data_IF_601181586446
#
_entry.id   IF_601181586446
#
_cell.length_a   1.000
_cell.length_b   1.000
_cell.length_c   1.000
_cell.angle_alpha   90.00
_cell.angle_beta   90.00
_cell.angle_gamma   90.00
#
_symmetry.space_group_name_H-M   'P 1'
#
loop_
_entity.id
_entity.type
_entity.pdbx_description
1 polymer ?
#
# COMPACT_ATOMS: atom_id res chain seq x y z
N UNK A 1 13.57 0.98 -11.11
CA UNK A 1 13.84 1.60 -9.31
C UNK A 1 12.35 1.59 -8.68
N UNK A 2 11.86 1.07 -7.37
CA UNK A 2 10.85 1.33 -6.81
C UNK A 2 11.14 2.73 -6.21
N UNK A 3 9.66 3.82 -6.18
CA UNK A 3 9.71 5.00 -5.99
C UNK A 3 8.22 4.81 -5.31
N UNK A 4 8.50 6.19 -4.40
CA UNK A 4 6.97 5.96 -3.32
C UNK A 4 6.98 7.67 -3.54
N UNK A 5 5.64 8.46 -4.34
CA UNK A 5 5.43 9.32 -4.34
C UNK A 5 4.44 9.71 -3.30
N UNK A 6 4.65 10.93 -2.90
CA UNK A 6 3.19 11.49 -2.10
C UNK A 6 3.15 12.83 -3.02
N UNK A 7 1.22 12.68 -2.95
CA UNK A 7 1.10 13.51 -3.29
C UNK A 7 -0.22 14.42 -2.65
N UNK A 8 0.18 15.51 -2.08
CA UNK A 8 -1.22 16.59 -2.01
C UNK A 8 -2.28 17.02 -2.99
N UNK A 9 -3.26 16.82 -2.46
CA UNK A 9 -4.29 17.01 -3.72
C UNK A 9 -5.70 17.46 -3.17
N UNK A 10 -6.42 18.66 -3.85
CA UNK A 10 -7.66 19.39 -3.60
C UNK A 10 -8.38 17.80 -3.21
N UNK A 11 -9.37 17.72 -2.54
CA UNK A 11 -10.52 16.83 -2.47
C UNK A 11 -11.77 16.70 -2.97
N UNK A 12 -11.68 16.77 -4.57
CA UNK A 12 -12.98 17.01 -5.27
C UNK A 12 -13.05 16.29 -6.23
N UNK A 13 -14.37 15.93 -6.65
CA UNK A 13 -14.84 14.95 -7.83
C UNK A 13 -13.54 14.92 -9.19
N UNK A 14 -13.04 13.71 -9.25
CA UNK A 14 -12.22 13.60 -10.65
C UNK A 14 -10.90 13.23 -10.62
N UNK A 15 -10.44 13.84 -9.00
CA UNK A 15 -9.25 14.01 -8.74
C UNK A 15 -8.35 12.84 -9.00
N UNK A 16 -8.79 12.03 -8.01
CA UNK A 16 -8.46 10.72 -8.18
C UNK A 16 -7.99 10.26 -9.40
N UNK A 17 -9.38 10.32 -10.38
CA UNK A 17 -9.41 9.28 -11.72
C UNK A 17 -8.39 10.01 -12.99
N UNK A 18 -8.23 11.82 -12.42
CA UNK A 18 -7.20 12.70 -13.39
C UNK A 18 -5.29 12.12 -13.31
N UNK A 19 -5.48 11.93 -11.89
CA UNK A 19 -4.20 11.29 -10.92
C UNK A 19 -3.95 10.05 -11.65
N UNK A 20 -4.72 9.17 -11.42
CA UNK A 20 -4.59 7.95 -12.18
C UNK A 20 -4.36 7.42 -13.59
N UNK A 21 -5.25 8.51 -14.23
CA UNK A 21 -5.41 8.73 -15.75
C UNK A 21 -3.61 9.33 -16.38
N UNK A 22 -3.24 10.24 -15.54
CA UNK A 22 -1.97 10.02 -15.69
C UNK A 22 -0.97 9.32 -16.22
N UNK A 23 -0.89 7.90 -15.10
CA UNK A 23 -0.41 6.53 -15.36
C UNK A 23 -0.60 5.93 -16.23
N UNK A 24 -1.65 5.69 -16.27
CA UNK A 24 -2.49 4.64 -17.10
C UNK A 24 -2.53 5.63 -18.54
N UNK A 25 -2.68 6.95 -19.25
CA UNK A 25 -1.92 7.08 -20.87
C UNK A 25 -0.67 7.35 -21.05
N UNK A 26 0.28 6.60 -20.46
CA UNK A 26 1.63 6.98 -20.44
C UNK A 26 2.49 5.77 -20.39
N UNK A 27 1.19 4.51 -19.84
CA UNK A 27 1.86 3.01 -19.69
C UNK A 27 2.47 2.97 -18.68
N UNK A 28 2.96 3.98 -17.47
CA UNK A 28 3.51 3.63 -15.84
C UNK A 28 2.75 3.12 -15.15
N UNK A 29 3.04 1.75 -14.36
CA UNK A 29 2.97 0.71 -13.48
C UNK A 29 2.44 1.92 -12.23
N UNK A 30 1.21 1.22 -11.80
CA UNK A 30 1.01 1.94 -10.39
C UNK A 30 0.99 0.38 -9.49
N UNK A 31 1.87 0.22 -8.62
CA UNK A 31 2.37 -1.13 -8.28
C UNK A 31 1.11 -0.84 -6.55
N UNK A 32 1.13 0.07 -6.06
CA UNK A 32 0.08 0.69 -5.22
C UNK A 32 -0.38 1.91 -5.12
N UNK A 33 -1.87 2.12 -4.49
CA UNK A 33 -2.43 3.43 -4.64
C UNK A 33 -3.23 3.61 -3.27
N UNK A 34 -2.67 4.68 -2.13
CA UNK A 34 -3.58 5.07 -0.90
C UNK A 34 -3.87 6.62 -1.59
N UNK A 35 -5.38 6.57 -0.55
CA UNK A 35 -5.58 7.60 -0.91
C UNK A 35 -6.81 8.21 0.21
N UNK A 36 -6.59 9.92 1.02
CA UNK A 36 -7.29 9.99 2.31
C UNK A 36 -7.50 11.03 2.45
N UNK A 37 -8.62 11.80 3.47
CA UNK A 37 -8.30 13.39 3.58
C UNK A 37 -7.50 13.48 4.61
N UNK A 38 -6.51 14.85 4.69
CA UNK A 38 -5.58 14.80 5.85
C UNK A 38 -6.54 15.80 6.85
N UNK A 39 -5.69 16.82 7.73
CA UNK A 39 -6.40 17.46 8.86
C UNK A 39 -7.02 18.01 8.04
N UNK A 40 -6.65 19.20 7.27
CA UNK A 40 -7.24 20.23 6.00
C UNK A 40 -8.22 19.46 5.49
N UNK A 41 -9.31 19.78 5.97
CA UNK A 41 -10.54 19.89 5.06
C UNK A 41 -10.71 20.41 3.54
N UNK A 42 -11.19 19.29 2.74
CA UNK A 42 -10.89 19.29 1.56
C UNK A 42 -9.24 19.30 0.95
N UNK A 43 -8.29 18.45 1.75
CA UNK A 43 -7.21 17.97 1.01
C UNK A 43 -7.16 16.73 1.21
N UNK A 44 -6.40 15.56 0.62
CA UNK A 44 -6.66 14.53 0.12
C UNK A 44 -5.03 14.49 0.47
N UNK A 45 -4.66 13.52 0.95
CA UNK A 45 -3.33 12.71 0.95
C UNK A 45 -3.09 11.34 -0.26
N UNK A 46 -2.23 11.24 -1.02
CA UNK A 46 -2.29 10.14 -1.93
C UNK A 46 -1.08 9.37 -1.70
N UNK A 47 -0.61 8.34 -1.28
CA UNK A 47 0.54 7.61 -1.62
C UNK A 47 0.69 6.70 -2.70
N UNK A 48 1.36 7.10 -3.88
CA UNK A 48 1.68 6.43 -4.93
C UNK A 48 2.86 5.86 -4.82
N UNK A 49 3.10 3.73 -5.10
CA UNK A 49 4.44 3.43 -5.42
C UNK A 49 4.14 2.77 -6.50
N UNK A 50 5.59 3.24 -7.25
CA UNK A 50 5.34 3.15 -8.61
C UNK A 50 6.88 2.50 -8.83
N UNK A 51 7.72 1.91 -10.12
CA UNK A 51 8.59 1.34 -10.41
C UNK A 51 8.67 2.24 -12.08
N UNK A 52 10.24 2.67 -12.15
CA UNK A 52 10.54 3.88 -13.18
C UNK A 52 12.28 3.82 -13.33
N UNK A 53 12.63 4.07 -14.43
CA UNK A 53 14.29 4.90 -13.84
C UNK A 53 13.59 6.42 -13.28
N UNK A 54 14.65 6.82 -12.93
CA UNK A 54 15.01 8.14 -12.43
C UNK A 54 14.30 9.15 -13.57
N UNK A 55 14.70 9.53 -14.74
CA UNK A 55 13.53 9.77 -15.98
C UNK A 55 12.22 9.38 -16.08
N UNK A 56 11.51 8.18 -15.98
CA UNK A 56 10.54 8.41 -15.55
C UNK A 56 9.95 8.69 -14.75
N UNK A 57 10.50 8.47 -13.42
CA UNK A 57 9.60 9.41 -11.97
C UNK A 57 10.00 10.94 -12.06
N UNK A 58 11.23 11.69 -12.82
CA UNK A 58 10.92 13.11 -13.27
C UNK A 58 10.34 13.57 -14.09
N UNK A 59 9.47 12.51 -14.85
CA UNK A 59 8.70 13.27 -15.49
C UNK A 59 7.26 12.48 -15.00
N UNK A 60 7.24 11.71 -13.96
CA UNK A 60 6.23 11.75 -13.36
C UNK A 60 5.83 13.10 -12.34
N UNK A 61 6.08 13.56 -11.78
CA UNK A 61 6.74 14.20 -10.97
C UNK A 61 6.37 16.04 -11.65
N UNK A 62 7.34 15.82 -12.40
CA UNK A 62 6.22 16.94 -13.58
C UNK A 62 5.38 17.39 -13.91
N UNK A 63 4.86 16.00 -14.52
CA UNK A 63 3.51 15.94 -14.95
C UNK A 63 2.41 16.32 -13.81
N UNK A 64 2.47 15.23 -12.65
CA UNK A 64 1.62 15.20 -11.59
C UNK A 64 1.66 17.45 -10.86
N UNK A 65 2.76 17.39 -10.65
CA UNK A 65 2.77 19.04 -10.84
C UNK A 65 2.15 20.12 -11.56
N UNK A 66 1.87 19.64 -12.85
CA UNK A 66 0.90 20.49 -13.68
C UNK A 66 -0.31 19.86 -13.55
N UNK A 67 -0.92 19.61 -12.71
CA UNK A 67 -2.40 19.38 -12.54
C UNK A 67 -2.74 20.43 -11.20
N UNK A 68 -3.91 20.79 -12.18
CA UNK A 68 -4.49 21.70 -11.17
C UNK A 68 -5.39 21.48 -9.81
N UNK A 69 -5.40 20.48 -9.62
CA UNK A 69 -5.86 19.93 -8.24
C UNK A 69 -4.56 19.25 -7.73
N UNK A 70 -3.29 19.19 -8.11
CA UNK A 70 -2.21 18.95 -6.89
C UNK A 70 -2.02 20.11 -6.19
N UNK A 71 -1.76 20.15 -5.11
CA UNK A 71 -0.92 21.17 -4.28
C UNK A 71 0.53 21.02 -4.33
N UNK A 72 0.94 19.34 -3.73
CA UNK A 72 2.14 19.49 -3.78
C UNK A 72 2.32 17.90 -3.72
N UNK A 73 4.31 17.34 -5.05
CA UNK A 73 4.27 16.33 -5.12
C UNK A 73 5.50 16.16 -4.24
N UNK A 74 5.77 15.07 -3.71
CA UNK A 74 7.33 14.92 -3.46
C UNK A 74 7.62 13.57 -3.51
N UNK A 75 8.79 12.96 -4.12
CA UNK A 75 9.14 11.56 -3.96
C UNK A 75 10.36 11.40 -2.71
N UNK A 76 9.70 10.59 -2.31
CA UNK A 76 10.11 10.20 -0.61
C UNK A 76 11.35 9.68 -0.95
N UNK A 77 11.76 8.94 -1.78
CA UNK A 77 12.96 8.07 -2.24
C UNK A 77 14.05 9.05 -2.03
N UNK A 78 14.20 9.98 -2.43
CA UNK A 78 15.06 11.25 -2.55
C UNK A 78 15.91 11.95 -0.50
N UNK A 79 14.66 11.02 0.20
CA UNK A 79 14.71 11.95 1.56
C UNK A 79 14.27 10.16 2.70
N UNK A 80 14.98 10.45 3.46
CA UNK A 80 14.28 9.22 4.68
C UNK A 80 12.81 9.50 5.17
N UNK A 81 12.00 8.33 4.91
CA UNK A 81 10.44 8.23 4.91
C UNK A 81 10.45 6.81 5.66
N UNK A 82 9.40 7.14 6.31
CA UNK A 82 8.66 5.30 6.88
C UNK A 82 7.50 4.77 5.86
N UNK A 83 7.62 4.12 5.32
CA UNK A 83 6.25 3.38 5.48
C UNK A 83 5.81 2.31 5.52
N UNK A 84 4.35 2.10 5.85
CA UNK A 84 3.79 1.42 6.50
C UNK A 84 2.70 0.52 5.47
N UNK A 85 2.07 -0.62 5.65
CA UNK A 85 1.00 -1.35 4.88
C UNK A 85 0.35 -2.40 5.91
N UNK A 86 -1.33 -2.00 5.52
CA UNK A 86 -2.04 -3.15 6.66
C UNK A 86 -2.52 -3.80 5.55
N UNK A 87 -2.62 -5.28 5.86
CA UNK A 87 -2.88 -6.53 5.01
C UNK A 87 -4.47 -7.62 5.65
N UNK A 88 -5.27 -7.50 5.16
CA UNK A 88 -6.14 -8.68 6.16
C UNK A 88 -5.82 -9.82 4.49
N UNK A 89 -5.46 -11.20 5.74
CA UNK A 89 -5.83 -11.98 4.99
C UNK A 89 -6.13 -13.36 5.46
N UNK A 90 -7.26 -14.09 4.71
CA UNK A 90 -7.88 -14.80 4.64
C UNK A 90 -7.06 -16.66 4.46
N UNK A 91 -7.34 -17.26 5.31
CA UNK A 91 -6.60 -18.85 4.80
C UNK A 91 -7.46 -19.39 5.27
N UNK A 92 -7.25 -20.92 4.32
CA UNK A 92 -7.63 -22.35 4.92
C UNK A 92 -6.95 -23.03 5.69
N UNK A 93 -7.79 -23.20 6.63
CA UNK A 93 -6.20 -23.70 8.00
C UNK A 93 -7.33 -24.89 8.96
N UNK A 94 -6.97 -26.25 7.83
CA UNK A 94 -7.63 -27.50 8.52
C UNK A 94 -6.97 -27.73 9.70
N UNK A 95 -7.53 -28.53 10.70
CA UNK A 95 -7.21 -28.74 12.30
C UNK A 95 -6.01 -28.95 11.96
N UNK A 96 -5.12 -29.34 11.36
CA UNK A 96 -3.64 -30.35 11.40
C UNK A 96 -2.59 -29.03 11.23
N UNK A 97 -2.90 -27.68 10.54
CA UNK A 97 -2.82 -26.49 10.01
C UNK A 97 -2.82 -25.49 10.81
N UNK A 98 -4.06 -25.75 11.72
CA UNK A 98 -4.20 -24.11 12.81
C UNK A 98 -2.98 -23.82 13.37
N UNK A 99 -2.52 -24.98 14.41
CA UNK A 99 -1.16 -24.58 15.42
C UNK A 99 -0.11 -23.52 14.57
N UNK A 100 0.30 -24.51 13.31
CA UNK A 100 0.66 -23.45 12.58
C UNK A 100 0.94 -22.47 12.35
N UNK A 101 -0.31 -22.03 11.61
CA UNK A 101 -1.08 -20.63 11.47
C UNK A 101 -0.95 -19.57 12.80
N UNK A 102 -1.25 -20.23 13.78
CA UNK A 102 -1.54 -19.15 15.03
C UNK A 102 0.29 -18.47 15.51
N UNK A 103 1.57 -19.68 15.17
CA UNK A 103 2.52 -19.36 15.47
C UNK A 103 3.10 -18.46 13.90
N UNK A 104 2.74 -18.83 12.92
CA UNK A 104 2.99 -17.50 12.12
C UNK A 104 2.57 -15.99 12.32
N UNK A 105 1.19 -16.49 12.67
CA UNK A 105 0.40 -15.01 13.30
C UNK A 105 1.45 -14.52 14.18
N UNK A 106 1.67 -15.02 15.69
CA UNK A 106 2.55 -15.02 16.71
C UNK A 106 4.01 -14.04 15.86
N UNK A 107 4.36 -15.01 15.41
CA UNK A 107 5.85 -14.03 15.13
C UNK A 107 5.92 -13.07 14.63
N UNK A 108 4.94 -13.08 13.36
CA UNK A 108 4.60 -11.53 13.05
C UNK A 108 4.06 -10.30 13.43
N UNK A 109 3.91 -10.48 14.76
CA UNK A 109 2.74 -9.60 15.88
C UNK A 109 1.38 -9.38 15.09
N UNK A 110 0.81 -10.33 14.28
CA UNK A 110 -0.24 -9.68 13.32
C UNK A 110 -1.33 -10.57 14.42
N UNK A 111 -2.96 -10.56 14.10
CA UNK A 111 -3.92 -10.96 14.76
C UNK A 111 -4.65 -11.38 14.36
N UNK A 112 -5.47 -12.30 14.67
CA UNK A 112 -6.83 -13.35 14.29
C UNK A 112 -7.75 -12.03 14.53
N UNK A 113 -8.77 -11.77 13.38
CA UNK A 113 -9.84 -11.11 13.31
C UNK A 113 -11.00 -11.90 13.01
N UNK A 114 -10.56 -12.94 12.57
CA UNK A 114 -11.98 -13.90 12.59
C UNK A 114 -11.84 -15.70 12.41
N UNK A 115 -12.21 -16.20 12.99
CA UNK A 115 -12.06 -17.66 12.89
C UNK A 115 -13.11 -18.76 13.06
N UNK A 116 -13.13 -19.44 12.09
CA UNK A 116 -13.84 -20.82 11.97
C UNK A 116 -13.49 -21.96 12.13
N UNK A 117 -13.94 -23.59 11.95
CA UNK A 117 -13.49 -24.58 12.11
C UNK A 117 -12.07 -24.95 11.07
N UNK A 118 -12.43 -23.96 9.88
CA UNK A 118 -11.56 -24.35 8.72
C UNK A 118 -10.64 -22.76 8.46
N UNK A 119 -10.81 -22.24 8.95
CA UNK A 119 -10.24 -20.64 8.15
C UNK A 119 -9.72 -20.14 9.71
N UNK A 120 -9.01 -18.96 9.05
CA UNK A 120 -8.78 -17.54 10.03
C UNK A 120 -8.61 -16.36 9.13
N UNK A 121 -8.95 -15.25 9.51
CA UNK A 121 -9.26 -14.19 8.89
C UNK A 121 -8.15 -13.21 10.17
N UNK A 122 -6.67 -12.85 9.40
CA UNK A 122 -5.48 -12.33 9.85
C UNK A 122 -5.59 -11.22 9.46
N UNK A 123 -5.10 -10.19 10.71
CA UNK A 123 -5.25 -8.48 10.29
C UNK A 123 -3.12 -8.51 10.68
N UNK A 124 -2.53 -7.98 9.46
CA UNK A 124 -0.99 -8.01 9.77
C UNK A 124 -0.48 -6.17 9.31
N UNK A 125 0.01 -5.87 10.03
CA UNK A 125 0.42 -4.34 9.84
C UNK A 125 1.68 -4.69 10.10
N UNK A 126 2.55 -3.76 8.70
CA UNK A 126 4.14 -3.75 8.50
C UNK A 126 5.13 -2.55 7.47
N UNK A 127 5.87 -3.11 7.45
CA UNK A 127 6.68 -2.65 6.21
C UNK A 127 6.04 -3.64 4.99
N UNK A 128 6.37 -2.83 3.86
CA UNK A 128 5.88 -3.89 2.56
C UNK A 128 6.59 -4.94 2.54
N UNK A 129 7.96 -5.61 3.22
CA UNK A 129 8.86 -6.40 3.35
C UNK A 129 8.21 -7.30 4.25
N UNK A 130 8.27 -7.13 5.48
CA UNK A 130 7.06 -7.81 6.52
C UNK A 130 6.00 -8.23 5.87
N UNK A 131 4.86 -7.66 5.04
CA UNK A 131 3.87 -8.28 4.71
C UNK A 131 3.99 -9.22 3.77
N UNK A 132 5.19 -9.01 3.09
CA UNK A 132 5.08 -10.24 2.29
C UNK A 132 6.21 -11.43 2.65
N UNK A 133 6.78 -11.48 3.72
CA UNK A 133 7.58 -12.45 4.51
C UNK A 133 6.23 -13.04 5.25
N UNK A 134 5.20 -12.44 5.60
CA UNK A 134 4.06 -13.21 6.21
C UNK A 134 3.45 -14.01 5.03
N UNK A 135 3.25 -13.34 4.00
CA UNK A 135 2.59 -14.34 2.76
C UNK A 135 3.29 -15.21 2.31
N UNK A 136 4.47 -15.11 2.56
CA UNK A 136 5.41 -16.27 1.53
C UNK A 136 5.63 -17.61 2.64
N UNK A 137 5.51 -17.45 4.17
CA UNK A 137 4.95 -18.36 5.02
C UNK A 137 3.76 -19.02 5.09
N UNK A 138 2.83 -17.96 5.18
CA UNK A 138 1.11 -18.90 4.64
C UNK A 138 0.99 -19.22 3.36
N UNK A 139 1.15 -19.11 2.11
CA UNK A 139 1.03 -19.35 0.98
C UNK A 139 1.21 -21.26 1.09
N UNK A 140 1.98 -21.93 1.90
CA UNK A 140 1.77 -23.29 2.18
C UNK A 140 0.40 -24.06 2.99
N UNK A 141 -0.04 -22.81 3.74
CA UNK A 141 -1.09 -23.30 4.55
C UNK A 141 -2.55 -22.67 3.96
N UNK A 142 -2.41 -22.08 2.52
CA UNK A 142 -3.48 -22.31 1.78
C UNK A 142 -4.31 -20.49 1.78
N UNK A 143 -3.96 -20.02 1.67
CA UNK A 143 -4.10 -18.37 1.43
C UNK A 143 -5.31 -18.38 0.21
N UNK A 144 -6.47 -17.99 1.16
CA UNK A 144 -7.79 -17.94 -0.19
C UNK A 144 -8.01 -16.37 -0.74
N UNK A 145 -7.65 -15.61 0.38
CA UNK A 145 -7.86 -14.08 -0.17
C UNK A 145 -6.85 -13.20 0.53
N UNK A 146 -7.16 -11.81 -0.12
CA UNK A 146 -6.12 -10.77 0.62
C UNK A 146 -6.32 -9.49 0.46
N UNK A 147 -6.75 -8.71 0.97
CA UNK A 147 -6.70 -7.12 0.70
C UNK A 147 -5.63 -6.40 1.33
N UNK A 148 -5.28 -5.95 0.87
CA UNK A 148 -4.19 -4.55 1.34
C UNK A 148 -4.96 -3.18 1.01
N UNK A 149 -3.95 -2.57 1.50
CA UNK A 149 -4.46 -0.85 2.12
C UNK A 149 -3.46 -0.21 0.72
N UNK A 150 -2.49 -0.51 0.53
CA UNK A 150 -0.94 -0.08 0.15
C UNK A 150 -0.52 0.94 1.09
N UNK A 151 1.18 1.04 0.24
CA UNK A 151 1.60 1.59 1.23
C UNK A 151 1.45 3.13 1.79
N UNK A 152 1.13 3.74 3.25
CA UNK A 152 1.00 4.82 3.39
C UNK A 152 2.47 4.89 3.91
N UNK A 153 2.72 6.46 3.49
CA UNK A 153 4.28 6.93 3.75
C UNK A 153 4.24 7.91 4.46
N UNK A 154 5.36 8.53 5.55
CA UNK A 154 5.58 9.76 5.75
C UNK A 154 6.90 9.86 5.63
N UNK A 155 7.75 11.45 5.06
CA UNK A 155 8.72 11.94 5.43
C UNK A 155 9.36 11.63 6.85
N UNK A 156 10.30 11.28 7.50
CA UNK A 156 10.99 11.64 8.57
C UNK A 156 11.49 12.80 8.42
N UNK A 157 11.49 13.69 9.89
CA UNK A 157 11.40 14.67 10.34
C UNK A 157 12.69 15.52 10.02
#
# INVERSE_FOLDING_TARGET
MRHTISVLVENRFGVLSRVAGLFSGRGYNIESLNVAETLEKGVSHMTIVTRGDDAIIEQITKQLNKQIDVIRVVDLNDKEFVDREMALIKIHAPEELRAEALRIVDIFRAKVIDSSPRHYSIEVTGSPEKIEAILDLLRPIGIQEIVRTGSVALQRG
#
